data_IF_309019745166
#
_entry.id   IF_309019745166
#
_cell.length_a   1.000
_cell.length_b   1.000
_cell.length_c   1.000
_cell.angle_alpha   90.00
_cell.angle_beta   90.00
_cell.angle_gamma   90.00
#
_symmetry.space_group_name_H-M   'P 1'
#
loop_
_entity.id
_entity.type
_entity.pdbx_description
1 polymer ?
#
# COMPACT_ATOMS: atom_id res chain seq x y z
N UNK A 1 5.09 18.74 -14.66
CA UNK A 1 5.56 17.33 -15.62
C UNK A 1 3.79 16.48 -15.35
N UNK A 2 3.64 15.77 -15.83
CA UNK A 2 2.56 14.55 -15.76
C UNK A 2 3.12 13.29 -15.92
N UNK A 3 2.32 12.22 -15.63
CA UNK A 3 2.30 10.57 -16.21
C UNK A 3 2.13 10.69 -17.47
N UNK A 4 1.74 10.90 -17.75
CA UNK A 4 1.24 11.67 -19.85
C UNK A 4 2.84 12.17 -20.46
N UNK A 5 3.20 12.75 -19.52
CA UNK A 5 4.45 13.28 -20.21
C UNK A 5 5.55 11.86 -20.35
N UNK A 6 5.55 11.47 -19.10
CA UNK A 6 6.44 10.51 -18.51
C UNK A 6 6.71 9.22 -19.60
N UNK A 7 4.94 9.06 -19.53
CA UNK A 7 5.20 7.97 -21.12
C UNK A 7 5.43 8.12 -22.01
N UNK A 8 4.73 9.41 -22.73
CA UNK A 8 5.36 10.11 -24.21
C UNK A 8 6.90 10.13 -24.40
N UNK A 9 7.27 10.68 -23.41
CA UNK A 9 8.65 10.57 -23.35
C UNK A 9 9.47 9.04 -23.13
N UNK A 10 8.83 8.74 -22.13
CA UNK A 10 9.76 6.91 -22.52
C UNK A 10 9.11 6.07 -23.48
N UNK A 11 7.81 6.40 -24.44
CA UNK A 11 8.03 5.65 -25.92
C UNK A 11 8.71 6.56 -26.79
N UNK A 12 8.87 7.45 -26.79
CA UNK A 12 9.89 8.32 -27.80
C UNK A 12 10.93 7.75 -27.68
N UNK A 13 11.63 7.67 -26.81
CA UNK A 13 13.03 6.91 -26.25
C UNK A 13 13.27 5.15 -26.46
N UNK A 14 12.89 4.59 -25.92
CA UNK A 14 12.25 2.95 -25.92
C UNK A 14 10.98 2.59 -26.12
N UNK A 15 10.60 2.58 -27.99
CA UNK A 15 9.39 2.39 -28.30
C UNK A 15 9.11 0.94 -27.88
N UNK A 16 10.20 0.14 -28.40
CA UNK A 16 10.11 -1.48 -27.87
C UNK A 16 10.23 -1.79 -26.23
N UNK A 17 10.44 -1.25 -25.75
CA UNK A 17 10.60 -1.59 -24.17
C UNK A 17 9.50 -1.78 -23.37
N UNK A 18 9.48 -3.09 -23.05
CA UNK A 18 8.75 -3.75 -22.18
C UNK A 18 8.37 -2.80 -20.48
N UNK A 19 7.63 -2.40 -20.73
CA UNK A 19 6.70 -1.61 -19.17
C UNK A 19 5.95 -2.61 -18.32
N UNK A 20 5.73 -3.48 -18.67
CA UNK A 20 4.77 -4.31 -17.58
C UNK A 20 4.68 -5.61 -18.79
N UNK A 21 4.70 -6.81 -17.45
CA UNK A 21 4.01 -8.19 -18.06
C UNK A 21 3.26 -8.38 -16.50
N UNK A 22 2.36 -9.12 -17.56
CA UNK A 22 1.18 -10.05 -16.67
C UNK A 22 2.01 -11.54 -17.08
N UNK A 23 1.75 -12.24 -16.85
CA UNK A 23 2.80 -13.44 -16.36
C UNK A 23 1.65 -14.39 -16.82
N UNK A 24 1.20 -15.01 -18.52
CA UNK A 24 0.27 -16.02 -18.90
C UNK A 24 -0.52 -15.13 -19.73
N UNK A 25 -0.19 -13.92 -19.30
CA UNK A 25 -1.34 -13.32 -20.01
C UNK A 25 -0.81 -12.35 -21.15
N UNK A 26 0.00 -11.65 -21.36
CA UNK A 26 0.79 -10.87 -22.03
C UNK A 26 1.95 -10.00 -21.70
N UNK A 27 2.55 -8.77 -22.43
CA UNK A 27 3.20 -8.12 -22.19
C UNK A 27 2.99 -6.62 -23.25
N UNK A 28 3.31 -5.15 -22.32
CA UNK A 28 2.85 -3.88 -22.72
C UNK A 28 4.11 -3.28 -23.03
N UNK A 29 4.50 -2.85 -24.03
CA UNK A 29 5.37 -2.10 -24.78
C UNK A 29 5.36 -0.74 -24.20
N UNK A 30 6.32 0.40 -24.52
CA UNK A 30 5.92 1.48 -24.20
C UNK A 30 4.98 2.48 -25.39
N UNK A 31 5.68 2.18 -26.46
CA UNK A 31 4.67 2.68 -27.72
C UNK A 31 3.68 2.17 -27.68
N UNK A 32 3.19 0.67 -27.58
CA UNK A 32 1.83 0.57 -27.36
C UNK A 32 0.81 1.04 -26.37
N UNK A 33 1.45 1.23 -25.18
CA UNK A 33 0.88 2.03 -24.44
C UNK A 33 0.27 3.53 -24.51
N UNK A 34 1.30 3.67 -25.28
CA UNK A 34 1.21 5.67 -25.65
C UNK A 34 0.30 5.28 -26.86
N UNK A 35 0.50 4.41 -27.62
CA UNK A 35 -1.05 5.36 -28.88
C UNK A 35 -2.21 4.03 -28.36
N UNK A 36 -2.85 3.35 -27.57
CA UNK A 36 -3.29 3.01 -27.24
C UNK A 36 -3.91 3.55 -26.43
N UNK A 37 -3.29 4.48 -25.20
CA UNK A 37 -3.81 5.63 -24.33
C UNK A 37 -4.81 6.61 -25.06
N UNK A 38 -3.83 7.09 -26.18
CA UNK A 38 -4.16 8.41 -26.74
C UNK A 38 -5.68 8.02 -27.60
N UNK A 39 -5.75 6.49 -27.75
CA UNK A 39 -6.91 5.81 -28.42
C UNK A 39 -7.96 6.14 -27.57
N UNK A 40 -7.95 5.50 -26.14
CA UNK A 40 -9.16 5.65 -25.46
C UNK A 40 -9.30 6.85 -24.77
N UNK A 41 -8.69 8.31 -24.43
CA UNK A 41 -8.48 9.56 -24.39
C UNK A 41 -9.33 9.82 -25.88
N UNK A 42 -8.77 9.60 -26.96
CA UNK A 42 -10.03 10.19 -28.16
C UNK A 42 -11.71 9.49 -28.20
N UNK A 43 -11.58 8.53 -27.70
CA UNK A 43 -12.55 7.99 -27.49
C UNK A 43 -13.63 8.46 -26.40
N UNK A 44 -13.05 8.95 -25.02
CA UNK A 44 -13.79 9.45 -24.21
C UNK A 44 -14.27 11.10 -24.51
N UNK A 45 -13.11 11.64 -25.06
CA UNK A 45 -13.52 13.06 -25.64
C UNK A 45 -14.69 12.86 -26.58
N UNK A 46 -14.95 12.23 -27.73
CA UNK A 46 -15.81 12.12 -28.52
C UNK A 46 -16.78 11.68 -28.00
N UNK A 47 -17.14 10.80 -26.87
CA UNK A 47 -18.50 10.72 -26.10
C UNK A 47 -18.75 11.65 -25.15
N UNK A 48 -17.95 12.77 -25.16
CA UNK A 48 -18.26 14.37 -24.42
C UNK A 48 -17.72 14.09 -23.07
N UNK A 49 -16.80 13.30 -22.74
CA UNK A 49 -16.23 13.22 -21.74
C UNK A 49 -15.63 14.76 -21.13
N UNK A 50 -15.88 15.42 -20.08
CA UNK A 50 -15.40 16.80 -19.59
C UNK A 50 -13.95 16.34 -18.81
N UNK A 51 -13.52 17.99 -19.03
CA UNK A 51 -11.86 17.73 -18.24
C UNK A 51 -12.57 17.78 -16.59
N UNK A 52 -11.52 17.37 -15.57
CA UNK A 52 -12.09 16.84 -13.96
C UNK A 52 -13.09 15.99 -13.82
N UNK A 53 -13.95 15.56 -15.09
CA UNK A 53 -15.08 14.15 -14.57
C UNK A 53 -14.31 13.10 -14.29
N UNK A 54 -15.16 12.61 -13.38
CA UNK A 54 -14.76 11.38 -12.73
C UNK A 54 -14.52 10.01 -13.52
N UNK A 55 -13.91 9.27 -13.94
CA UNK A 55 -14.27 7.89 -14.61
C UNK A 55 -13.88 6.92 -13.59
N UNK A 56 -14.55 5.65 -13.44
CA UNK A 56 -14.02 4.66 -13.02
C UNK A 56 -13.93 3.21 -13.62
N UNK A 57 -12.85 3.09 -13.24
CA UNK A 57 -12.03 1.98 -13.54
C UNK A 57 -12.62 0.49 -12.69
N UNK A 58 -12.96 -0.31 -13.54
CA UNK A 58 -13.11 -1.74 -12.44
C UNK A 58 -12.56 -2.82 -13.60
N UNK A 59 -11.36 -3.09 -12.95
CA UNK A 59 -10.83 -4.48 -13.98
C UNK A 59 -10.20 -5.57 -13.22
N UNK A 60 -10.00 -6.69 -13.51
CA UNK A 60 -9.61 -7.44 -12.60
C UNK A 60 -8.30 -7.75 -12.84
N UNK A 61 -7.78 -8.61 -11.55
CA UNK A 61 -6.42 -8.48 -11.85
C UNK A 61 -5.81 -8.62 -12.85
N UNK A 62 -6.29 -9.83 -12.96
CA UNK A 62 -5.37 -10.28 -14.44
C UNK A 62 -5.41 -9.32 -15.68
N UNK A 63 -6.12 -8.51 -15.66
CA UNK A 63 -6.60 -7.61 -16.76
C UNK A 63 -5.35 -5.90 -16.66
N UNK A 64 -3.95 -6.38 -15.59
CA UNK A 64 -3.00 -4.97 -15.42
C UNK A 64 -2.72 -4.33 -16.43
N UNK A 65 -2.59 -4.92 -17.69
CA UNK A 65 -2.10 -4.39 -19.28
C UNK A 65 -3.19 -3.28 -19.42
N UNK A 66 -4.56 -4.23 -19.74
CA UNK A 66 -5.85 -2.94 -20.16
C UNK A 66 -6.07 -1.62 -18.83
N UNK A 67 -5.69 -2.48 -17.86
CA UNK A 67 -5.95 -0.83 -17.00
C UNK A 67 -5.20 -0.55 -17.03
N UNK A 68 -3.90 -0.02 -17.39
CA UNK A 68 -2.85 0.25 -17.58
C UNK A 68 -3.20 1.18 -19.08
N UNK A 69 -3.57 1.00 -19.89
CA UNK A 69 -4.31 1.63 -20.84
C UNK A 69 -5.03 2.68 -20.81
N UNK A 70 -6.29 2.16 -20.12
CA UNK A 70 -7.42 2.60 -19.40
C UNK A 70 -7.20 4.05 -18.71
N UNK A 71 -6.23 3.56 -17.41
CA UNK A 71 -5.82 4.57 -16.70
C UNK A 71 -4.92 5.60 -17.20
N UNK A 72 -4.09 5.63 -17.94
CA UNK A 72 -3.48 6.47 -19.07
C UNK A 72 -4.45 7.40 -19.66
N UNK A 73 -5.57 6.73 -20.37
CA UNK A 73 -6.15 7.20 -21.61
C UNK A 73 -7.29 7.87 -20.78
N UNK A 74 -7.94 7.84 -19.54
CA UNK A 74 -8.74 8.94 -18.52
C UNK A 74 -7.89 9.97 -18.39
N UNK A 75 -6.34 9.55 -17.92
CA UNK A 75 -6.02 11.07 -17.71
C UNK A 75 -5.59 12.47 -18.75
N UNK A 76 -5.18 11.24 -20.44
CA UNK A 76 -4.98 12.01 -21.27
C UNK A 76 -6.43 12.57 -21.84
N UNK A 77 -7.52 12.22 -21.59
CA UNK A 77 -9.23 13.08 -21.53
C UNK A 77 -8.98 14.41 -21.07
N UNK A 78 -8.42 14.76 -19.87
CA UNK A 78 -8.67 15.50 -19.02
C UNK A 78 -9.49 15.13 -17.65
N UNK A 79 -10.32 13.59 -17.86
CA UNK A 79 -10.90 13.08 -16.25
C UNK A 79 -9.97 12.38 -15.53
N UNK A 80 -10.61 12.52 -14.63
CA UNK A 80 -9.87 11.93 -13.51
C UNK A 80 -10.14 10.75 -13.09
N UNK A 81 -8.81 9.49 -13.33
CA UNK A 81 -9.25 8.50 -13.03
C UNK A 81 -9.19 7.50 -11.57
N UNK A 82 -10.99 6.86 -11.23
CA UNK A 82 -11.30 6.37 -10.06
C UNK A 82 -11.15 4.83 -10.27
N UNK A 83 -9.98 4.00 -9.79
CA UNK A 83 -9.51 2.71 -9.53
C UNK A 83 -10.69 2.31 -8.46
N UNK A 84 -10.97 1.26 -8.88
CA UNK A 84 -12.23 0.50 -7.77
C UNK A 84 -12.27 -1.26 -7.73
N UNK A 85 -12.13 -1.70 -6.89
CA UNK A 85 -11.64 -3.39 -6.91
C UNK A 85 -12.60 -4.02 -8.02
N UNK A 86 -12.40 -4.91 -8.31
CA UNK A 86 -13.14 -5.74 -9.86
C UNK A 86 -14.22 -5.95 -8.86
N UNK A 87 -14.12 -7.04 -7.30
CA UNK A 87 -14.72 -7.81 -6.33
C UNK A 87 -16.07 -6.92 -5.59
N UNK A 88 -15.68 -5.51 -6.10
CA UNK A 88 -17.14 -4.46 -5.30
C UNK A 88 -18.60 -4.99 -5.58
N UNK A 89 -19.35 -5.24 -5.39
CA UNK A 89 -20.63 -5.45 -5.25
C UNK A 89 -21.20 -4.04 -6.12
N UNK A 90 -21.85 -4.44 -6.91
CA UNK A 90 -22.71 -3.22 -8.19
C UNK A 90 -22.93 -1.64 -7.22
N UNK A 91 -24.52 -2.74 -6.53
CA UNK A 91 -24.75 -1.49 -5.39
C UNK A 91 -23.87 -0.34 -4.96
N UNK A 92 -22.53 -1.11 -4.66
CA UNK A 92 -21.34 -0.16 -3.93
C UNK A 92 -20.84 0.54 -4.83
N UNK A 93 -20.78 0.10 -6.29
CA UNK A 93 -20.27 1.06 -7.28
C UNK A 93 -21.01 1.91 -7.76
N UNK A 94 -22.77 2.52 -7.65
CA UNK A 94 -23.80 2.80 -7.95
C UNK A 94 -23.34 3.58 -6.81
N UNK A 95 -23.53 3.96 -5.68
CA UNK A 95 -22.96 4.39 -4.53
C UNK A 95 -22.10 5.08 -5.02
N UNK A 96 -20.82 5.04 -5.01
CA UNK A 96 -19.71 5.61 -5.54
C UNK A 96 -19.85 6.67 -6.53
N UNK A 97 -20.56 6.29 -7.28
CA UNK A 97 -20.49 6.94 -8.80
C UNK A 97 -21.46 8.21 -8.46
N UNK A 98 -22.33 7.84 -7.86
CA UNK A 98 -23.58 9.10 -7.28
C UNK A 98 -22.66 10.06 -6.41
N UNK A 99 -21.90 9.47 -5.30
CA UNK A 99 -21.02 10.57 -4.43
C UNK A 99 -20.20 11.29 -5.34
N UNK A 100 -19.63 10.36 -6.63
CA UNK A 100 -18.25 11.17 -7.26
C UNK A 100 -19.05 11.87 -8.23
N UNK A 101 -20.38 12.07 -8.62
CA UNK A 101 -21.39 12.10 -10.36
C UNK A 101 -20.29 11.67 -11.39
N UNK A 102 -19.77 10.76 -11.04
CA UNK A 102 -19.07 9.83 -12.21
C UNK A 102 -20.61 9.30 -12.83
N UNK A 103 -20.66 9.22 -14.04
CA UNK A 103 -21.16 8.85 -14.73
C UNK A 103 -21.05 7.77 -16.07
N UNK A 104 -19.35 7.83 -16.32
CA UNK A 104 -18.86 6.81 -16.92
C UNK A 104 -18.03 5.85 -16.34
N UNK A 105 -18.17 4.19 -16.59
CA UNK A 105 -17.34 2.79 -15.67
C UNK A 105 -16.91 2.26 -16.89
N UNK A 106 -15.53 2.38 -17.20
CA UNK A 106 -14.68 1.61 -17.82
C UNK A 106 -14.66 -0.23 -16.76
N UNK A 107 -14.49 -1.36 -17.85
CA UNK A 107 -14.21 -2.69 -17.36
C UNK A 107 -13.52 -2.51 -18.62
N UNK A 108 -13.09 -2.51 -19.87
CA UNK A 108 -12.67 -2.63 -21.17
C UNK A 108 -11.93 -1.75 -21.42
N UNK A 109 -11.01 -1.96 -22.52
CA UNK A 109 -10.62 -0.41 -23.20
C UNK A 109 -11.49 -0.74 -24.56
N UNK A 110 -11.72 0.75 -24.37
CA UNK A 110 -12.69 1.47 -25.57
C UNK A 110 -11.52 1.52 -26.78
N UNK A 111 -11.98 1.35 -27.81
CA UNK A 111 -10.82 1.76 -29.12
C UNK A 111 -11.37 2.87 -29.94
N UNK A 112 -10.36 4.35 -29.70
CA UNK A 112 -11.15 5.27 -30.19
C UNK A 112 -10.11 5.53 -31.63
N UNK A 113 -9.98 6.44 -31.97
CA UNK A 113 -9.52 7.08 -32.93
C UNK A 113 -7.83 7.21 -33.07
N UNK A 114 -7.20 6.76 -33.72
CA UNK A 114 -5.67 7.10 -33.91
C UNK A 114 -5.61 8.81 -33.77
N UNK A 115 -4.06 8.80 -33.57
CA UNK A 115 -3.57 10.15 -32.55
C UNK A 115 -3.86 10.62 -31.46
N UNK A 116 -2.71 11.50 -31.64
CA UNK A 116 -2.44 12.00 -30.12
C UNK A 116 -3.76 12.69 -29.91
N UNK A 117 -3.70 12.51 -28.54
CA UNK A 117 -5.11 13.23 -27.99
C UNK A 117 -4.96 14.44 -27.22
N UNK A 118 -5.76 15.49 -27.52
CA UNK A 118 -5.57 16.97 -27.96
C UNK A 118 -5.42 17.90 -26.45
N UNK A 119 -5.86 17.25 -25.27
CA UNK A 119 -5.89 17.86 -24.23
C UNK A 119 -4.73 17.89 -23.64
N UNK A 120 -4.15 19.51 -23.26
CA UNK A 120 -3.20 19.85 -22.60
C UNK A 120 -3.71 20.01 -20.96
N UNK A 121 -2.76 19.00 -20.35
CA UNK A 121 -2.46 18.66 -18.95
C UNK A 121 -2.10 19.66 -18.22
N UNK A 122 -1.98 19.93 -16.85
CA UNK A 122 -1.68 20.63 -15.72
C UNK A 122 -1.41 20.05 -14.74
N UNK A 123 0.18 19.90 -13.97
CA UNK A 123 0.28 19.43 -13.40
C UNK A 123 -0.41 19.62 -11.59
N UNK A 124 -1.31 20.75 -11.65
CA UNK A 124 -2.77 21.18 -10.68
C UNK A 124 -3.48 20.19 -10.71
N UNK A 125 -4.14 19.61 -12.29
CA UNK A 125 -5.60 19.11 -12.70
C UNK A 125 -5.30 17.65 -11.75
N UNK A 126 -6.84 17.56 -11.20
CA UNK A 126 -6.98 16.29 -10.56
C UNK A 126 -6.42 15.16 -11.41
N UNK A 127 -5.92 14.34 -11.20
CA UNK A 127 -5.79 12.93 -11.68
C UNK A 127 -6.90 11.64 -11.31
N UNK A 128 -6.44 11.63 -9.91
CA UNK A 128 -7.17 10.51 -9.32
C UNK A 128 -7.56 10.58 -8.10
N UNK A 129 -8.94 9.90 -8.17
CA UNK A 129 -9.57 9.49 -6.37
C UNK A 129 -9.56 8.21 -6.42
N UNK A 130 -9.20 7.99 -4.86
CA UNK A 130 -8.99 6.82 -4.27
C UNK A 130 -9.32 6.17 -3.20
N UNK A 131 -10.69 5.26 -3.17
CA UNK A 131 -11.32 5.34 -2.05
C UNK A 131 -10.64 4.66 -0.83
N UNK A 132 -10.55 4.59 0.03
CA UNK A 132 -9.93 4.36 0.93
C UNK A 132 -11.01 3.34 2.53
N UNK A 133 -10.72 2.56 2.86
CA UNK A 133 -11.67 2.15 3.83
C UNK A 133 -11.38 3.11 5.16
N UNK A 134 -12.32 4.02 5.55
CA UNK A 134 -12.15 5.22 6.16
C UNK A 134 -12.72 4.30 7.94
N UNK A 135 -11.78 4.46 8.96
CA UNK A 135 -12.69 4.28 10.26
C UNK A 135 -13.76 4.43 10.89
N UNK A 136 -14.48 5.10 10.51
CA UNK A 136 -15.95 5.46 10.34
C UNK A 136 -16.61 4.98 9.65
N UNK A 137 -15.99 3.51 8.78
CA UNK A 137 -17.17 2.69 7.90
C UNK A 137 -17.68 3.00 6.79
N UNK A 138 -17.07 4.57 6.68
CA UNK A 138 -17.66 5.12 4.81
C UNK A 138 -16.70 5.44 4.46
N UNK A 139 -16.13 4.77 2.99
CA UNK A 139 -14.95 4.94 2.31
C UNK A 139 -14.89 6.43 1.72
N UNK A 140 -13.97 7.00 2.25
CA UNK A 140 -13.61 8.32 1.79
C UNK A 140 -12.39 8.64 0.58
N UNK A 141 -13.00 9.44 -0.33
CA UNK A 141 -12.19 9.67 -1.90
C UNK A 141 -11.30 10.16 -1.37
N UNK A 142 -9.83 9.94 -1.87
CA UNK A 142 -8.86 10.61 -1.96
C UNK A 142 -7.88 10.82 -2.99
N UNK A 143 -8.05 12.66 -2.93
CA UNK A 143 -7.61 13.01 -4.27
C UNK A 143 -6.63 13.39 -4.27
N UNK A 144 -5.61 12.97 -5.79
CA UNK A 144 -4.65 13.04 -6.24
C UNK A 144 -4.42 13.87 -7.56
N UNK A 145 -3.39 15.27 -7.46
CA UNK A 145 -3.09 15.69 -8.83
C UNK A 145 -2.27 15.11 -9.54
N UNK A 146 -1.51 15.90 -10.48
CA UNK A 146 -0.96 15.02 -11.60
C UNK A 146 0.47 15.57 -10.98
N UNK A 147 0.78 16.41 -10.36
CA UNK A 147 1.82 16.77 -9.68
C UNK A 147 2.12 15.99 -8.74
N UNK A 148 0.92 15.54 -7.48
CA UNK A 148 0.71 14.44 -6.79
C UNK A 148 1.52 13.18 -6.81
N UNK A 149 0.85 12.56 -8.66
CA UNK A 149 1.47 11.18 -8.85
C UNK A 149 2.62 11.16 -10.10
N UNK A 150 3.06 12.18 -10.31
CA UNK A 150 4.33 12.42 -10.62
C UNK A 150 5.88 13.26 -10.32
N UNK A 151 4.95 13.56 -8.70
CA UNK A 151 6.50 13.86 -7.63
C UNK A 151 7.81 12.58 -7.82
N UNK A 152 8.86 13.57 -8.07
CA UNK A 152 9.82 12.93 -7.97
C UNK A 152 10.48 12.03 -8.98
N UNK A 153 9.29 11.92 -9.60
CA UNK A 153 9.79 11.52 -10.70
C UNK A 153 10.53 11.93 -12.25
N UNK A 154 11.42 11.80 -12.57
CA UNK A 154 12.34 11.95 -13.63
C UNK A 154 12.53 11.13 -15.16
N UNK A 155 12.68 12.66 -16.57
CA UNK A 155 13.00 11.41 -17.55
C UNK A 155 14.26 11.05 -17.59
N UNK A 156 15.21 11.76 -17.34
CA UNK A 156 16.36 10.75 -17.23
C UNK A 156 16.41 9.90 -16.37
N UNK A 157 17.24 8.77 -17.53
CA UNK A 157 17.40 7.41 -17.48
C UNK A 157 18.23 7.58 -16.26
N UNK A 158 19.14 8.27 -16.05
CA UNK A 158 20.16 7.94 -15.17
C UNK A 158 19.39 8.26 -13.44
N UNK A 159 18.38 8.91 -13.92
CA UNK A 159 17.62 8.87 -12.55
C UNK A 159 16.45 8.31 -11.94
N UNK A 160 16.07 7.25 -12.96
CA UNK A 160 14.90 6.19 -12.59
C UNK A 160 15.39 5.16 -11.37
N UNK A 161 14.52 5.34 -10.59
CA UNK A 161 14.47 4.16 -9.34
C UNK A 161 14.80 2.50 -9.78
N UNK A 162 15.93 1.85 -9.16
CA UNK A 162 15.71 0.11 -9.37
C UNK A 162 16.56 -0.20 -10.06
N UNK A 163 17.46 1.01 -10.39
CA UNK A 163 18.89 0.16 -11.55
C UNK A 163 19.61 -0.90 -11.71
N UNK A 164 19.49 -1.30 -10.29
CA UNK A 164 20.00 -2.03 -9.83
C UNK A 164 19.13 -3.65 -10.08
N UNK A 165 18.05 -3.25 -10.96
CA UNK A 165 16.93 -4.85 -11.39
C UNK A 165 16.92 -4.30 -12.91
N UNK A 166 16.64 -5.69 -13.78
CA UNK A 166 15.65 -5.95 -14.59
C UNK A 166 14.60 -5.93 -14.59
N UNK A 167 13.98 -6.23 -13.54
CA UNK A 167 12.48 -7.04 -13.38
C UNK A 167 11.99 -6.47 -11.96
N UNK A 168 10.82 -5.62 -11.61
CA UNK A 168 10.33 -5.67 -10.17
C UNK A 168 8.89 -6.37 -10.09
N UNK A 169 8.99 -7.29 -9.18
CA UNK A 169 8.13 -8.23 -8.99
C UNK A 169 7.02 -7.59 -8.20
N UNK A 170 5.41 -8.13 -8.15
CA UNK A 170 4.65 -7.64 -7.45
C UNK A 170 3.39 -8.48 -7.82
N UNK A 171 2.65 -8.32 -6.61
CA UNK A 171 1.10 -8.79 -6.95
C UNK A 171 -0.17 -8.12 -6.25
N UNK A 172 0.05 -6.97 -6.33
CA UNK A 172 -1.13 -6.08 -5.32
C UNK A 172 -2.32 -5.99 -6.60
N UNK A 173 -3.45 -5.51 -5.76
CA UNK A 173 -4.53 -5.43 -6.57
C UNK A 173 -4.56 -4.17 -7.16
N UNK A 174 -4.50 -3.62 -8.24
CA UNK A 174 -5.30 -2.50 -9.06
C UNK A 174 -5.84 -1.43 -7.88
N UNK A 175 -6.68 -1.57 -7.71
CA UNK A 175 -7.71 -0.21 -6.78
C UNK A 175 -6.89 -0.31 -5.39
N UNK A 176 -5.34 -0.97 -4.72
CA UNK A 176 -5.08 -0.07 -3.74
C UNK A 176 -3.74 0.93 -4.35
N UNK A 177 -3.51 1.33 -2.96
CA UNK A 177 -2.35 2.41 -3.06
C UNK A 177 -1.07 1.58 -3.40
N UNK A 178 -0.92 0.90 -2.83
CA UNK A 178 0.20 -0.02 -3.57
C UNK A 178 0.31 -0.58 -4.70
N UNK A 179 -1.19 -1.01 -5.49
CA UNK A 179 -0.83 -1.11 -6.83
C UNK A 179 -0.81 0.19 -7.84
N UNK A 180 -1.57 0.86 -7.31
CA UNK A 180 -1.15 2.15 -7.95
C UNK A 180 0.37 3.11 -7.91
N UNK A 181 1.31 2.61 -7.27
CA UNK A 181 2.23 3.11 -7.23
C UNK A 181 3.24 1.89 -8.16
N UNK A 182 2.54 0.51 -7.94
CA UNK A 182 3.50 -0.15 -9.13
C UNK A 182 3.27 -0.05 -10.97
N UNK A 183 1.89 0.75 -10.89
CA UNK A 183 1.50 1.29 -12.33
C UNK A 183 2.45 2.38 -12.19
N UNK A 184 2.92 3.45 -11.54
CA UNK A 184 3.65 4.64 -11.49
C UNK A 184 5.19 4.57 -12.12
N UNK A 185 5.66 2.88 -11.46
CA UNK A 185 7.05 2.11 -11.50
C UNK A 185 6.73 1.80 -13.18
N UNK A 186 5.59 1.41 -13.69
CA UNK A 186 5.68 0.70 -14.75
C UNK A 186 6.14 1.83 -16.24
N UNK A 187 5.82 3.16 -14.97
CA UNK A 187 6.38 4.28 -16.01
C UNK A 187 7.66 4.65 -16.10
N UNK A 188 7.80 4.71 -14.89
CA UNK A 188 8.94 6.13 -14.09
C UNK A 188 10.16 4.91 -13.72
N UNK A 189 10.14 3.57 -13.48
CA UNK A 189 11.60 3.12 -12.97
C UNK A 189 12.18 2.36 -14.30
N UNK A 190 13.31 1.72 -13.48
CA UNK A 190 14.40 1.19 -14.79
C UNK A 190 13.60 -0.11 -15.23
N UNK A 191 13.39 -0.78 -14.23
CA UNK A 191 12.99 -2.37 -14.65
C UNK A 191 11.54 -2.28 -14.79
N UNK A 192 11.39 -3.53 -15.83
CA UNK A 192 10.00 -3.64 -16.46
C UNK A 192 9.22 -4.48 -15.29
N UNK A 193 7.97 -4.17 -14.96
CA UNK A 193 7.34 -4.55 -13.84
C UNK A 193 6.59 -5.63 -14.25
N UNK A 194 6.68 -6.61 -13.43
CA UNK A 194 6.00 -8.46 -13.50
C UNK A 194 5.16 -8.25 -12.30
N UNK A 195 4.00 -8.68 -13.05
CA UNK A 195 2.99 -9.36 -12.17
C UNK A 195 2.27 -10.64 -12.14
N UNK A 196 1.66 -10.70 -11.86
CA UNK A 196 0.59 -12.54 -11.93
C UNK A 196 -0.95 -12.23 -11.49
N UNK A 197 -1.67 -13.08 -12.62
CA UNK A 197 -3.24 -12.63 -12.25
C UNK A 197 -3.75 -13.08 -10.64
N UNK A 198 -2.96 -13.88 -10.40
CA UNK A 198 -3.12 -14.60 -9.02
C UNK A 198 -2.12 -15.04 -7.98
N UNK A 199 -2.22 -13.77 -7.29
CA UNK A 199 -1.01 -14.38 -6.09
C UNK A 199 -1.62 -15.74 -5.14
N UNK A 200 -0.28 -16.76 -5.25
CA UNK A 200 -0.21 -17.93 -4.61
C UNK A 200 1.34 -17.96 -4.54
N UNK A 201 1.91 -18.32 -3.25
CA UNK A 201 3.13 -18.19 -2.61
C UNK A 201 4.18 -18.64 -3.51
N UNK A 202 3.81 -20.52 -4.23
CA UNK A 202 4.34 -21.36 -4.76
C UNK A 202 4.35 -20.68 -7.01
N UNK A 203 3.46 -19.40 -6.81
CA UNK A 203 3.41 -19.19 -8.29
C UNK A 203 4.19 -17.82 -8.54
N UNK A 204 4.23 -17.40 -7.07
CA UNK A 204 4.50 -15.58 -7.23
C UNK A 204 6.17 -16.15 -6.81
N UNK A 205 6.98 -17.02 -5.87
CA UNK A 205 8.57 -17.50 -5.99
C UNK A 205 8.97 -17.85 -7.09
N UNK A 206 7.97 -18.80 -8.25
CA UNK A 206 8.17 -19.13 -9.36
C UNK A 206 8.48 -17.95 -10.63
N UNK A 207 7.96 -17.00 -10.46
CA UNK A 207 7.60 -15.88 -11.11
C UNK A 207 9.13 -14.75 -10.55
N UNK A 208 9.09 -14.80 -9.29
CA UNK A 208 10.59 -13.61 -9.42
C UNK A 208 11.66 -14.88 -10.01
N UNK A 209 11.82 -16.18 -9.30
CA UNK A 209 12.97 -17.23 -10.08
C UNK A 209 12.87 -16.83 -11.68
N UNK A 210 12.19 -17.38 -12.65
CA UNK A 210 11.70 -16.94 -14.08
C UNK A 210 12.52 -15.41 -14.02
N UNK A 211 11.99 -14.61 -14.02
CA UNK A 211 12.33 -13.61 -14.31
C UNK A 211 13.60 -12.57 -14.05
N UNK A 212 14.17 -13.41 -13.11
CA UNK A 212 15.45 -13.20 -12.15
C UNK A 212 14.98 -11.39 -11.45
N UNK A 213 13.77 -11.73 -10.70
CA UNK A 213 13.25 -10.07 -10.24
C UNK A 213 14.60 -9.64 -9.46
N UNK A 214 15.09 -8.63 -9.55
CA UNK A 214 16.29 -7.78 -8.76
C UNK A 214 15.32 -7.52 -7.59
N UNK A 215 14.12 -6.43 -7.61
CA UNK A 215 13.20 -5.80 -6.51
C UNK A 215 11.39 -6.65 -6.43
N UNK A 216 11.48 -6.50 -5.20
CA UNK A 216 10.14 -7.17 -5.18
C UNK A 216 9.54 -6.71 -3.91
N UNK A 217 8.31 -6.35 -4.23
CA UNK A 217 7.51 -5.63 -3.52
C UNK A 217 5.82 -6.50 -3.11
N UNK A 218 6.23 -6.57 -1.78
CA UNK A 218 4.73 -7.50 -1.16
C UNK A 218 4.52 -6.69 -0.02
N UNK A 219 3.19 -7.00 0.71
CA UNK A 219 2.52 -6.87 2.03
C UNK A 219 3.04 -7.98 2.86
N UNK A 220 2.82 -7.21 4.40
CA UNK A 220 3.07 -8.55 5.15
C UNK A 220 2.68 -10.04 5.09
N UNK A 221 1.18 -10.03 4.55
CA UNK A 221 0.88 -11.48 4.76
C UNK A 221 1.22 -11.60 3.92
N UNK A 222 1.85 -11.31 2.31
CA UNK A 222 2.27 -11.99 0.91
C UNK A 222 3.40 -12.74 1.77
N UNK A 223 4.39 -11.76 2.76
CA UNK A 223 5.34 -12.09 3.14
C UNK A 223 5.76 -13.48 4.29
N UNK A 224 4.49 -13.58 4.77
CA UNK A 224 4.10 -14.87 5.70
C UNK A 224 3.71 -15.98 5.15
N UNK A 225 3.21 -15.86 3.97
CA UNK A 225 2.77 -17.00 2.85
C UNK A 225 3.87 -17.66 2.22
N UNK A 226 4.83 -16.82 1.33
CA UNK A 226 6.68 -16.98 1.00
C UNK A 226 7.03 -17.43 1.93
N UNK A 227 6.91 -17.24 2.79
CA UNK A 227 7.70 -17.88 4.30
C UNK A 227 7.89 -19.24 4.29
N UNK A 228 6.18 -19.31 4.68
CA UNK A 228 5.88 -20.32 5.13
C UNK A 228 5.55 -21.55 4.41
N UNK A 229 5.34 -21.23 3.18
CA UNK A 229 5.42 -21.77 1.64
C UNK A 229 6.57 -23.33 1.44
N UNK A 230 7.67 -22.45 2.32
CA UNK A 230 9.08 -23.47 2.02
C UNK A 230 9.86 -23.33 0.79
N UNK A 231 10.05 -22.24 0.53
CA UNK A 231 10.15 -21.69 -1.03
C UNK A 231 12.05 -21.88 -0.81
N UNK A 232 13.09 -22.37 -1.72
CA UNK A 232 13.75 -21.95 -1.58
C UNK A 232 14.60 -20.49 -1.69
N UNK A 233 15.90 -20.55 -1.58
CA UNK A 233 16.85 -19.14 -1.69
C UNK A 233 16.24 -18.59 -2.92
N UNK A 234 15.95 -17.51 -3.21
CA UNK A 234 15.77 -16.45 -4.09
C UNK A 234 16.90 -15.28 -4.14
N UNK A 235 18.00 -16.23 -4.86
CA UNK A 235 19.27 -15.20 -4.63
C UNK A 235 19.62 -13.57 -5.55
N UNK A 236 18.41 -13.89 -6.78
CA UNK A 236 18.11 -12.77 -7.59
C UNK A 236 17.93 -11.38 -7.28
N UNK A 237 16.97 -11.56 -5.72
CA UNK A 237 16.66 -10.43 -5.34
C UNK A 237 17.28 -9.77 -4.29
N UNK A 238 17.72 -8.29 -4.87
CA UNK A 238 18.89 -7.37 -4.01
C UNK A 238 17.84 -6.60 -3.58
N UNK A 239 16.29 -6.15 -3.22
CA UNK A 239 15.82 -5.05 -3.31
C UNK A 239 14.15 -5.78 -2.39
N UNK A 240 13.48 -6.03 -1.48
CA UNK A 240 12.19 -6.25 -0.92
C UNK A 240 11.81 -5.74 -0.11
N UNK A 241 10.41 -4.78 -0.69
CA UNK A 241 9.65 -3.85 -0.25
C UNK A 241 8.59 -4.62 1.01
N UNK A 242 8.47 -4.41 1.76
CA UNK A 242 7.12 -4.41 2.61
C UNK A 242 6.50 -3.24 2.57
N UNK A 243 5.16 -3.03 3.05
CA UNK A 243 4.38 -1.83 2.53
C UNK A 243 2.65 -2.13 3.05
N UNK A 244 2.30 -0.85 3.43
CA UNK A 244 0.46 -1.30 4.13
C UNK A 244 0.40 -1.73 4.98
N UNK A 245 1.33 -2.54 5.75
CA UNK A 245 0.90 -2.79 7.32
C UNK A 245 2.65 -3.06 7.90
N UNK A 246 2.06 -2.90 9.41
CA UNK A 246 3.83 -3.16 9.91
C UNK A 246 4.49 -4.58 9.50
N UNK A 247 5.66 -4.91 9.56
CA UNK A 247 6.22 -5.90 9.01
C UNK A 247 6.69 -6.21 10.54
N UNK A 248 6.43 -7.85 10.91
CA UNK A 248 6.76 -8.22 11.75
C UNK A 248 8.60 -8.45 12.24
N UNK A 249 8.99 -8.81 13.24
CA UNK A 249 10.57 -8.62 13.15
C UNK A 249 10.63 -9.86 12.74
N UNK A 250 10.13 -10.69 13.62
CA UNK A 250 9.97 -12.29 13.42
C UNK A 250 10.17 -12.33 11.87
N UNK A 251 9.47 -12.39 10.90
CA UNK A 251 9.00 -12.66 9.47
C UNK A 251 10.46 -12.22 8.82
N UNK A 252 10.65 -10.59 8.83
CA UNK A 252 11.47 -10.34 8.28
C UNK A 252 13.09 -10.85 8.56
N UNK A 253 13.61 -11.32 9.64
CA UNK A 253 14.49 -12.40 9.84
C UNK A 253 14.70 -13.70 8.87
N UNK A 254 12.95 -14.21 8.91
CA UNK A 254 13.21 -15.30 7.57
C UNK A 254 13.01 -14.81 6.41
N UNK A 255 12.62 -13.64 5.82
CA UNK A 255 12.81 -13.38 4.30
C UNK A 255 14.01 -13.22 4.65
N UNK A 256 15.21 -12.41 5.41
CA UNK A 256 16.44 -12.82 5.03
C UNK A 256 17.60 -14.03 4.66
N UNK A 257 16.60 -15.29 4.80
CA UNK A 257 16.91 -16.13 4.87
C UNK A 257 16.43 -16.83 3.26
N UNK A 258 15.12 -16.69 2.80
CA UNK A 258 14.59 -16.40 1.72
C UNK A 258 15.04 -15.84 0.85
N UNK A 259 15.69 -14.48 0.71
CA UNK A 259 15.96 -13.57 -0.09
C UNK A 259 17.73 -13.32 0.91
N UNK A 260 18.68 -13.93 0.56
CA UNK A 260 19.62 -13.88 1.39
C UNK A 260 20.91 -12.72 0.80
N UNK A 261 20.44 -12.18 -0.36
CA UNK A 261 20.80 -10.79 -1.05
C UNK A 261 20.27 -9.60 -1.21
N UNK A 262 19.01 -9.45 -0.17
CA UNK A 262 18.15 -8.74 -0.38
C UNK A 262 18.59 -7.48 0.72
N UNK A 263 18.38 -6.20 0.39
CA UNK A 263 18.05 -5.03 1.22
C UNK A 263 16.58 -5.10 1.40
N UNK A 264 16.36 -5.76 2.80
CA UNK A 264 14.65 -5.85 3.28
C UNK A 264 14.70 -4.62 3.70
N UNK A 265 13.88 -3.64 3.03
CA UNK A 265 12.51 -2.46 3.46
C UNK A 265 10.99 -2.43 4.34
N UNK A 266 10.81 -1.70 5.15
CA UNK A 266 9.34 -1.50 5.16
C UNK A 266 9.55 0.15 4.82
N UNK A 267 8.05 0.44 4.13
CA UNK A 267 7.82 1.53 3.40
C UNK A 267 6.38 1.61 4.83
N UNK A 268 6.32 3.02 5.68
CA UNK A 268 5.25 3.24 6.18
C UNK A 268 4.08 4.61 5.39
N UNK A 269 3.43 4.79 4.92
CA UNK A 269 2.65 5.50 4.72
C UNK A 269 1.05 5.61 4.46
N UNK A 270 0.23 6.45 3.80
CA UNK A 270 -1.04 6.31 4.14
C UNK A 270 -1.49 6.96 2.28
N UNK A 271 -2.89 6.27 1.86
CA UNK A 271 -3.32 7.07 0.54
C UNK A 271 -3.18 8.39 0.81
N UNK A 272 -3.38 8.78 1.98
CA UNK A 272 -3.68 10.66 2.26
C UNK A 272 -2.52 11.00 2.04
N UNK A 273 -1.46 10.42 2.42
CA UNK A 273 -0.14 10.98 3.28
C UNK A 273 0.89 11.17 1.49
N UNK A 274 0.80 9.92 0.87
CA UNK A 274 1.57 10.00 -0.59
C UNK A 274 1.64 10.73 -1.54
N UNK A 275 3.33 11.59 -1.92
CA UNK A 275 4.17 10.55 -1.89
C UNK A 275 5.16 10.49 -0.36
N UNK A 276 4.64 11.69 0.54
CA UNK A 276 5.32 11.31 2.01
C UNK A 276 5.50 9.68 2.46
N UNK A 277 6.48 9.17 2.70
CA UNK A 277 6.38 7.91 3.43
C UNK A 277 7.64 8.34 4.22
N UNK A 278 8.02 7.00 5.48
CA UNK A 278 9.06 6.50 6.09
C UNK A 278 9.98 5.28 5.42
N UNK A 279 11.07 5.50 5.43
CA UNK A 279 11.75 4.06 4.91
C UNK A 279 12.46 3.14 5.94
N UNK A 280 12.26 1.98 6.44
CA UNK A 280 13.42 1.07 7.65
C UNK A 280 13.48 0.29 6.65
N UNK A 281 15.29 0.34 6.82
CA UNK A 281 15.86 -0.70 6.51
C UNK A 281 16.20 -1.80 7.27
N UNK A 282 15.61 -3.40 7.56
CA UNK A 282 15.60 -3.92 8.70
C UNK A 282 16.49 -4.11 9.31
N UNK A 283 16.95 -3.58 10.54
CA UNK A 283 17.55 -3.49 11.28
C UNK A 283 16.96 -4.58 12.79
N UNK A 284 17.47 -5.33 12.96
CA UNK A 284 17.22 -6.39 14.57
C UNK A 284 17.39 -5.70 15.43
N UNK A 285 18.59 -4.49 15.60
CA UNK A 285 18.78 -3.66 16.73
C UNK A 285 17.59 -2.54 17.13
N UNK A 286 17.08 -2.56 16.07
CA UNK A 286 15.60 -0.95 15.85
C UNK A 286 14.25 -1.96 15.87
N UNK A 287 13.66 -3.08 16.41
CA UNK A 287 12.90 -4.05 16.11
C UNK A 287 11.59 -3.02 16.47
N UNK A 288 10.25 -2.71 15.71
CA UNK A 288 9.26 -2.38 15.41
C UNK A 288 9.36 -0.69 14.90
N UNK A 289 10.66 -0.54 14.36
CA UNK A 289 10.72 1.07 14.09
C UNK A 289 10.02 1.03 12.25
N UNK A 290 9.95 1.53 11.43
CA UNK A 290 8.92 2.10 10.56
C UNK A 290 10.05 2.88 9.74
N UNK A 291 11.02 3.23 10.52
CA UNK A 291 12.55 3.93 9.82
C UNK A 291 12.10 5.88 9.70
N UNK A 292 12.87 6.61 9.13
CA UNK A 292 13.01 7.76 8.83
C UNK A 292 11.90 8.20 7.36
N UNK A 293 11.89 9.09 7.68
CA UNK A 293 11.39 10.31 6.65
C UNK A 293 12.17 10.15 5.45
N UNK A 294 11.69 10.08 4.10
CA UNK A 294 11.94 9.80 2.81
C UNK A 294 11.83 10.86 2.08
N UNK A 295 12.90 11.31 0.61
CA UNK A 295 12.19 11.78 -0.51
C UNK A 295 12.13 13.16 -0.03
N UNK A 296 12.55 13.54 0.88
CA UNK A 296 12.66 15.07 1.37
C UNK A 296 11.11 15.88 2.26
N UNK A 297 10.60 14.50 2.60
CA UNK A 297 9.30 14.31 3.69
C UNK A 297 9.96 14.78 5.09
N UNK A 298 9.03 14.99 5.78
CA UNK A 298 9.74 15.28 7.02
C UNK A 298 8.07 14.35 8.23
N UNK A 299 8.99 14.19 9.17
CA UNK A 299 7.91 12.99 10.01
C UNK A 299 7.61 14.42 11.41
N UNK A 300 6.65 14.41 12.55
CA UNK A 300 6.39 15.28 13.80
C UNK A 300 5.42 14.21 14.09
N UNK A 301 5.59 14.35 15.33
CA UNK A 301 4.81 13.27 16.48
C UNK A 301 4.04 15.17 17.27
N UNK A 302 2.67 15.23 17.95
CA UNK A 302 1.99 15.79 18.12
C UNK A 302 1.44 15.27 19.42
N UNK A 303 1.46 15.90 21.08
CA UNK A 303 1.28 15.67 22.11
C UNK A 303 -0.08 15.84 22.08
N UNK A 304 -1.13 15.47 23.28
CA UNK A 304 -2.15 15.95 23.29
C UNK A 304 -3.12 17.12 23.12
N UNK A 305 -1.99 18.22 23.47
CA UNK A 305 -2.02 19.30 23.42
C UNK A 305 -1.63 20.40 22.33
N UNK A 306 -1.36 19.51 21.28
CA UNK A 306 -1.33 20.00 19.66
C UNK A 306 0.34 20.61 20.04
N UNK A 307 1.11 20.51 20.93
CA UNK A 307 2.52 20.83 20.71
C UNK A 307 3.44 19.68 20.07
N UNK A 308 4.60 20.21 19.84
CA UNK A 308 6.07 19.13 19.23
C UNK A 308 5.86 18.26 20.65
N UNK A 309 6.19 16.67 20.40
CA UNK A 309 6.34 15.68 21.08
C UNK A 309 8.06 16.15 21.51
N UNK A 310 8.69 15.43 22.54
CA UNK A 310 10.14 15.56 22.61
C UNK A 310 10.78 14.26 22.11
N UNK A 311 11.62 13.58 21.79
CA UNK A 311 11.91 12.56 21.39
C UNK A 311 12.00 11.34 22.51
N UNK A 312 11.41 10.31 22.32
CA UNK A 312 10.72 9.32 23.05
C UNK A 312 9.34 9.61 23.68
N UNK A 313 8.42 10.55 23.72
CA UNK A 313 7.42 10.88 23.76
C UNK A 313 6.54 10.18 22.87
N UNK A 314 5.57 9.93 23.47
CA UNK A 314 4.05 9.34 22.32
C UNK A 314 2.82 10.28 22.11
N UNK A 315 2.75 10.80 20.94
CA UNK A 315 1.98 11.31 20.36
C UNK A 315 1.53 10.83 18.90
N UNK A 316 0.50 12.03 18.38
CA UNK A 316 0.11 11.56 17.14
C UNK A 316 0.71 12.11 15.73
N UNK A 317 1.02 11.04 14.92
CA UNK A 317 1.99 11.00 14.25
C UNK A 317 1.41 11.56 12.65
N UNK A 318 2.21 12.70 12.45
CA UNK A 318 1.61 13.49 11.04
C UNK A 318 3.21 13.75 10.25
N UNK A 319 2.93 13.48 9.14
CA UNK A 319 3.94 13.17 7.92
C UNK A 319 3.70 14.66 6.77
N UNK A 320 4.46 15.05 6.19
CA UNK A 320 4.44 16.01 5.31
C UNK A 320 5.57 15.66 4.11
N UNK A 321 5.34 16.01 2.97
CA UNK A 321 6.29 15.64 2.04
C UNK A 321 6.24 17.37 0.83
N UNK A 322 7.30 17.37 0.04
CA UNK A 322 7.26 18.72 -0.45
C UNK A 322 6.29 18.43 -1.67
N UNK A 323 5.82 17.87 -1.97
CA UNK A 323 4.59 17.93 -3.21
C UNK A 323 3.30 18.16 -2.26
N UNK A 324 2.25 18.83 -3.24
CA UNK A 324 1.26 19.55 -2.19
C UNK A 324 0.73 17.91 -1.71
N UNK A 325 -0.57 18.62 -0.59
CA UNK A 325 -0.66 17.72 0.06
C UNK A 325 -2.18 17.41 -0.76
N UNK A 326 -2.73 16.05 -0.63
CA UNK A 326 -3.75 15.22 -1.31
C UNK A 326 -4.79 16.04 -0.70
N UNK A 327 -6.63 15.80 -0.61
CA UNK A 327 -7.44 16.17 -0.11
C UNK A 327 -8.58 14.88 0.03
N UNK A 328 -9.62 15.20 0.75
CA UNK A 328 -10.54 14.36 0.76
C UNK A 328 -11.70 14.86 -0.53
N UNK A 329 -12.24 14.18 -1.05
CA UNK A 329 -13.48 14.60 -2.11
C UNK A 329 -14.25 15.41 -1.42
N UNK A 330 -14.92 16.20 -1.77
CA UNK A 330 -16.04 17.07 -1.25
C UNK A 330 -15.41 17.49 0.02
N UNK A 331 -14.55 17.53 0.61
CA UNK A 331 -14.20 17.81 2.09
C UNK A 331 -12.68 18.49 1.87
N UNK A 332 -12.24 19.72 1.37
CA UNK A 332 -10.90 20.38 1.41
C UNK A 332 -10.43 20.37 2.16
N UNK A 333 -11.11 20.59 3.85
CA UNK A 333 -10.85 21.61 4.72
C UNK A 333 -10.88 19.93 5.68
N UNK A 334 -10.15 19.47 5.97
CA UNK A 334 -10.72 18.30 7.21
C UNK A 334 -9.44 18.34 8.18
N UNK A 335 -9.62 17.53 9.50
CA UNK A 335 -8.62 17.47 10.36
C UNK A 335 -7.41 16.51 10.27
N UNK A 336 -7.92 15.64 9.14
CA UNK A 336 -6.71 14.71 8.27
C UNK A 336 -5.50 15.91 7.78
N UNK A 337 -5.83 17.03 7.45
CA UNK A 337 -4.77 17.85 6.05
C UNK A 337 -5.02 19.03 7.24
N UNK A 338 -3.79 19.38 7.43
CA UNK A 338 -3.23 20.95 8.69
C UNK A 338 -2.25 21.11 7.79
N UNK A 339 -1.82 22.46 7.12
CA UNK A 339 -1.00 23.51 6.76
C UNK A 339 0.27 22.57 6.48
N UNK A 340 -0.20 21.89 5.12
CA UNK A 340 0.60 20.72 4.52
C UNK A 340 1.19 19.33 5.38
N UNK A 341 0.45 19.45 6.27
CA UNK A 341 0.76 18.39 7.05
C UNK A 341 -0.50 17.11 6.79
N UNK A 342 -0.01 15.73 7.10
CA UNK A 342 -0.80 14.92 7.30
C UNK A 342 -1.32 13.85 8.46
N UNK A 343 -1.80 14.23 9.04
CA UNK A 343 -2.10 13.07 10.05
C UNK A 343 -2.41 11.88 9.33
N UNK A 344 -1.89 11.36 10.43
CA UNK A 344 -1.58 9.58 10.05
C UNK A 344 -2.78 8.80 10.52
N UNK A 345 -3.10 9.30 11.71
CA UNK A 345 -4.10 8.37 12.30
C UNK A 345 -3.62 7.39 13.54
N UNK A 346 -2.30 7.36 13.51
CA UNK A 346 -1.14 6.23 14.25
C UNK A 346 -0.94 7.43 15.71
N UNK A 347 -0.47 6.45 16.43
CA UNK A 347 0.33 6.61 17.95
C UNK A 347 2.06 6.37 17.55
N UNK A 348 2.52 7.09 17.62
CA UNK A 348 3.74 6.85 17.71
C UNK A 348 4.91 7.77 18.38
N UNK A 349 6.49 7.51 18.20
CA UNK A 349 7.56 8.24 19.12
C UNK A 349 8.45 8.51 17.96
N UNK A 350 9.32 9.44 18.05
CA UNK A 350 10.55 9.58 17.29
C UNK A 350 12.00 9.22 18.61
N UNK A 351 12.66 8.48 17.90
CA UNK A 351 13.74 8.57 18.96
C UNK A 351 14.53 9.49 18.52
N UNK A 352 16.07 9.56 19.11
CA UNK A 352 16.78 10.44 19.56
C UNK A 352 17.75 10.71 17.60
N UNK A 353 17.51 9.53 17.39
CA UNK A 353 17.93 9.53 15.96
C UNK A 353 16.86 10.21 14.82
N UNK A 354 15.47 10.36 15.02
CA UNK A 354 14.56 10.46 14.01
C UNK A 354 13.98 8.95 13.59
N UNK A 355 14.15 8.17 13.83
CA UNK A 355 13.42 6.89 13.74
C UNK A 355 12.33 6.91 14.08
N UNK A 356 11.02 6.13 13.03
CA UNK A 356 9.32 6.48 14.00
C UNK A 356 9.12 5.02 14.40
N UNK A 357 8.96 4.81 15.37
CA UNK A 357 8.30 3.72 15.69
C UNK A 357 7.02 3.54 16.37
N UNK A 358 5.92 3.26 15.94
CA UNK A 358 4.50 3.25 16.05
C UNK A 358 3.95 2.53 17.42
N UNK A 359 3.17 2.86 17.74
CA UNK A 359 2.43 2.39 19.05
C UNK A 359 1.87 1.89 18.81
N UNK A 360 0.44 2.69 18.10
CA UNK A 360 -0.95 1.68 17.72
C UNK A 360 -1.54 2.56 16.92
N UNK A 361 -2.55 2.48 15.97
CA UNK A 361 -3.95 3.12 15.83
C UNK A 361 -4.74 3.68 16.70
N UNK A 362 -4.83 4.92 16.79
CA UNK A 362 -5.71 5.92 17.94
C UNK A 362 -6.87 4.97 17.98
N UNK A 363 -7.53 4.14 17.06
CA UNK A 363 -8.69 3.19 17.35
C UNK A 363 -8.40 2.02 18.16
N UNK A 364 -7.18 1.67 17.99
CA UNK A 364 -6.97 0.00 18.16
C UNK A 364 -6.38 0.11 19.82
N UNK A 365 -5.71 0.73 20.30
CA UNK A 365 -5.31 0.98 21.72
C UNK A 365 -6.86 0.46 22.22
N UNK A 366 -6.02 -0.68 23.04
CA UNK A 366 -6.75 -1.60 24.22
C UNK A 366 -6.94 -0.51 25.59
N UNK A 367 -7.89 -0.04 25.86
CA UNK A 367 -8.12 0.23 27.26
C UNK A 367 -8.57 -0.77 28.33
N UNK A 368 -7.41 -1.48 29.41
CA UNK A 368 -7.57 -2.41 29.86
C UNK A 368 -7.58 -2.18 31.49
N UNK A 369 -8.24 -1.11 31.97
CA UNK A 369 -8.03 -1.11 33.50
C UNK A 369 -7.75 0.29 33.29
N UNK A 370 -6.52 0.57 34.19
CA UNK A 370 -5.80 1.86 33.91
C UNK A 370 -4.94 2.07 32.92
N UNK A 371 -4.53 0.85 32.31
CA UNK A 371 -3.50 0.73 31.03
C UNK A 371 -3.71 0.77 29.58
N UNK A 372 -2.98 1.18 29.34
CA UNK A 372 -3.34 1.38 27.62
C UNK A 372 -2.21 0.37 26.70
N UNK A 373 -3.05 -0.78 25.87
CA UNK A 373 -2.12 -1.83 25.52
C UNK A 373 -2.12 -1.46 24.04
N UNK A 374 -1.08 -1.43 23.72
CA UNK A 374 -0.53 -1.50 22.11
C UNK A 374 -0.87 -2.97 21.28
N UNK A 375 -1.67 -3.13 20.06
CA UNK A 375 -2.05 -4.31 19.58
C UNK A 375 -0.70 -4.30 19.15
N UNK A 376 -0.36 -3.75 18.45
CA UNK A 376 1.17 -3.87 17.82
C UNK A 376 2.01 -4.98 18.19
N UNK A 377 2.44 -4.04 19.83
CA UNK A 377 3.03 -4.65 20.43
C UNK A 377 3.03 -6.44 20.81
N UNK A 378 1.75 -6.35 21.15
CA UNK A 378 1.25 -7.85 21.36
C UNK A 378 1.43 -9.07 20.09
N UNK A 379 1.14 -8.35 18.75
CA UNK A 379 1.23 -9.09 17.50
C UNK A 379 2.66 -9.06 17.39
N UNK A 380 3.38 -8.69 17.52
CA UNK A 380 4.75 -8.65 17.58
C UNK A 380 5.49 -9.99 18.67
N UNK A 381 5.06 -9.73 19.56
CA UNK A 381 5.08 -10.91 20.52
C UNK A 381 4.64 -12.02 20.51
N UNK A 382 3.29 -12.62 19.50
CA UNK A 382 2.61 -13.21 19.11
C UNK A 382 3.49 -14.23 18.22
N UNK A 383 4.33 -13.29 17.06
CA UNK A 383 4.75 -13.29 16.05
C UNK A 383 6.19 -14.00 15.89
N UNK A 384 6.85 -13.69 17.33
CA UNK A 384 8.33 -14.13 17.60
C UNK A 384 7.73 -15.61 18.08
N UNK A 385 6.51 -16.50 18.23
CA UNK A 385 6.72 -17.43 18.40
C UNK A 385 6.45 -18.32 17.10
N UNK A 386 7.17 -19.46 17.19
CA UNK A 386 7.43 -20.86 16.04
C UNK A 386 6.66 -21.05 15.82
N UNK A 387 5.43 -21.17 16.30
CA UNK A 387 4.49 -22.26 15.42
C UNK A 387 3.38 -20.79 15.46
N UNK A 388 3.43 -19.33 15.15
CA UNK A 388 2.31 -18.82 15.01
C UNK A 388 3.08 -17.90 13.35
N UNK A 389 1.63 -18.43 12.64
CA UNK A 389 1.98 -17.90 11.67
C UNK A 389 1.52 -16.61 10.92
N UNK A 390 0.20 -16.44 11.58
CA UNK A 390 -0.45 -15.04 11.51
C UNK A 390 -0.84 -14.78 13.17
N UNK A 391 -1.04 -13.24 13.79
CA UNK A 391 -1.45 -13.01 14.88
C UNK A 391 -2.44 -11.81 14.68
N UNK A 392 -3.96 -11.80 15.13
CA UNK A 392 -4.18 -10.36 15.47
C UNK A 392 -4.74 -10.11 16.86
N UNK A 393 -4.07 -9.02 17.33
CA UNK A 393 -4.64 -8.37 18.78
C UNK A 393 -5.82 -7.73 18.88
N UNK A 394 -6.49 -7.48 19.92
CA UNK A 394 -8.08 -7.02 19.56
C UNK A 394 -8.39 -6.96 21.15
N UNK A 395 -9.26 -5.64 21.30
CA UNK A 395 -10.42 -5.66 22.75
C UNK A 395 -11.57 -6.09 22.61
N UNK A 396 -11.72 -6.98 23.41
CA UNK A 396 -13.11 -7.95 24.34
C UNK A 396 -13.22 -7.34 25.70
N UNK A 397 -15.26 -7.16 25.48
CA UNK A 397 -15.38 -6.77 26.98
C UNK A 397 -14.92 -7.74 28.27
N UNK A 398 -15.18 -6.44 29.35
CA UNK A 398 -14.61 -7.44 30.49
C UNK A 398 -15.35 -6.56 31.75
N UNK A 399 -16.13 -7.73 32.42
CA UNK A 399 -16.77 -7.18 33.72
C UNK A 399 -16.30 -5.85 34.39
N UNK A 400 -14.58 -6.13 34.91
CA UNK A 400 -14.16 -4.86 36.01
C UNK A 400 -13.49 -3.95 35.23
N UNK A 401 -12.50 -4.69 33.99
CA UNK A 401 -11.30 -4.03 33.21
C UNK A 401 -12.20 -2.79 32.20
N UNK A 402 -13.36 -3.00 31.73
CA UNK A 402 -14.32 -2.58 30.93
C UNK A 402 -13.82 -3.31 29.78
N UNK A 403 -12.43 -3.65 29.06
CA UNK A 403 -11.91 -3.93 28.07
C UNK A 403 -10.34 -4.88 28.72
N UNK A 404 -9.95 -6.23 27.91
CA UNK A 404 -9.04 -6.96 27.99
C UNK A 404 -8.76 -6.92 26.96
N UNK A 405 -7.46 -7.65 26.35
CA UNK A 405 -6.41 -7.86 25.29
C UNK A 405 -7.25 -9.17 24.84
N UNK A 406 -7.55 -9.59 23.36
CA UNK A 406 -7.69 -11.22 22.73
C UNK A 406 -6.96 -11.23 22.14
N UNK A 407 -6.54 -12.37 21.59
CA UNK A 407 -5.63 -12.65 20.53
C UNK A 407 -6.36 -13.79 19.47
N UNK A 408 -6.45 -13.63 18.08
CA UNK A 408 -6.92 -14.38 17.02
C UNK A 408 -5.76 -14.97 16.09
N UNK A 409 -5.16 -16.59 15.98
CA UNK A 409 -4.25 -16.66 16.04
C UNK A 409 -4.63 -18.01 14.55
N UNK A 410 -3.58 -17.77 13.56
CA UNK A 410 -3.17 -19.21 12.66
C UNK A 410 -2.20 -19.97 13.07
N UNK A 411 -2.32 -20.64 13.37
CA UNK A 411 -0.95 -21.73 13.70
C UNK A 411 -0.43 -22.78 12.66
N UNK A 412 0.73 -23.04 12.98
CA UNK A 412 1.16 -24.22 11.83
C UNK A 412 0.76 -25.33 12.45
N UNK A 413 0.76 -25.80 13.81
CA UNK A 413 0.86 -27.27 14.44
C UNK A 413 -0.21 -26.14 16.08
N UNK A 414 -1.01 -27.12 16.65
CA UNK A 414 -1.46 -27.13 18.25
C UNK A 414 -0.27 -26.50 18.64
N UNK A 415 -1.13 -25.67 19.25
CA UNK A 415 -0.45 -24.65 20.51
C UNK A 415 -1.03 -24.74 22.07
N UNK A 416 -0.61 -25.33 23.12
CA UNK A 416 -1.48 -25.38 23.69
C UNK A 416 -1.39 -23.45 24.42
N UNK A 417 -2.25 -23.34 25.29
CA UNK A 417 -2.67 -21.72 25.66
C UNK A 417 -1.85 -21.68 27.01
N UNK A 418 -1.60 -23.05 27.70
CA UNK A 418 0.34 -22.82 28.79
C UNK A 418 1.55 -22.45 27.45
N UNK A 419 1.69 -22.77 27.11
CA UNK A 419 2.76 -23.09 26.71
C UNK A 419 3.16 -21.33 25.76
N UNK A 420 1.82 -21.06 24.94
CA UNK A 420 1.70 -19.93 24.81
C UNK A 420 2.20 -18.92 25.86
N UNK A 421 1.73 -18.68 26.79
CA UNK A 421 1.23 -17.76 27.82
C UNK A 421 2.97 -18.11 28.49
N UNK A 422 3.53 -18.90 28.75
CA UNK A 422 4.68 -19.03 29.02
C UNK A 422 5.85 -18.08 28.21
N UNK A 423 5.63 -18.42 26.97
CA UNK A 423 6.13 -17.72 26.35
C UNK A 423 6.10 -16.30 25.75
N UNK A 424 4.65 -15.77 26.26
CA UNK A 424 4.61 -14.52 26.53
C UNK A 424 4.72 -13.68 27.46
N UNK A 425 5.20 -14.19 28.41
CA UNK A 425 5.16 -14.14 29.85
C UNK A 425 6.83 -13.06 30.26
N UNK A 426 7.65 -13.57 29.53
CA UNK A 426 8.83 -13.39 29.29
C UNK A 426 9.01 -12.34 28.10
N UNK A 427 8.06 -11.87 27.21
CA UNK A 427 8.10 -10.65 26.57
C UNK A 427 6.85 -9.54 26.87
N UNK A 428 6.02 -9.94 27.06
CA UNK A 428 5.17 -9.11 27.74
C UNK A 428 4.52 -8.39 29.38
N UNK A 429 4.12 -7.27 29.41
CA UNK A 429 4.13 -6.97 30.84
C UNK A 429 2.46 -8.19 31.29
N UNK A 430 2.08 -8.46 32.29
CA UNK A 430 0.59 -8.70 32.57
C UNK A 430 -0.60 -8.40 32.49
N UNK A 431 -0.85 -6.98 32.17
CA UNK A 431 -2.02 -6.29 31.81
C UNK A 431 -1.97 -6.70 30.20
N UNK A 432 -0.76 -6.77 29.77
CA UNK A 432 -0.62 -6.93 27.82
C UNK A 432 -0.92 -8.55 27.33
N UNK A 433 -0.83 -9.67 28.24
CA UNK A 433 -1.16 -10.52 27.97
C UNK A 433 -2.41 -10.72 27.44
N UNK A 434 -2.89 -11.71 26.57
CA UNK A 434 -4.15 -12.43 26.04
C UNK A 434 -5.01 -12.85 26.84
N UNK A 435 -5.90 -12.45 27.23
CA UNK A 435 -6.98 -13.06 28.21
C UNK A 435 -7.62 -14.09 27.65
N UNK A 436 -8.34 -13.63 26.22
CA UNK A 436 -8.76 -14.91 25.56
C UNK A 436 -7.82 -14.74 24.01
N UNK A 437 -7.35 -16.62 24.16
CA UNK A 437 -6.60 -16.86 22.37
C UNK A 437 -8.12 -18.01 21.72
N UNK A 438 -7.84 -17.36 20.74
CA UNK A 438 -8.69 -17.88 19.28
C UNK A 438 -7.85 -18.55 18.69
N UNK A 439 -7.94 -19.60 18.10
CA UNK A 439 -7.31 -20.33 16.97
C UNK A 439 -8.01 -20.39 15.43
N UNK A 440 -7.80 -20.04 14.36
CA UNK A 440 -8.40 -19.94 13.19
C UNK A 440 -7.60 -20.04 12.26
N UNK A 441 -8.57 -21.26 11.09
CA UNK A 441 -7.59 -21.10 9.90
C UNK A 441 -7.39 -20.31 8.53
N UNK A 442 -8.26 -18.85 9.17
CA UNK A 442 -7.51 -18.03 8.68
C UNK A 442 -7.78 -16.40 9.23
N UNK A 443 -7.23 -15.47 9.24
CA UNK A 443 -8.37 -13.98 9.93
C UNK A 443 -8.87 -13.56 8.79
N UNK A 444 -9.55 -12.96 9.43
CA UNK A 444 -10.51 -12.29 8.65
C UNK A 444 -10.04 -11.18 7.48
N UNK A 445 -9.95 -10.36 6.77
CA UNK A 445 -9.96 -9.30 5.93
C UNK A 445 -10.73 -8.67 5.11
N UNK A 446 -10.11 -7.07 5.96
CA UNK A 446 -11.11 -6.31 4.40
C UNK A 446 -10.74 -6.51 2.91
N UNK A 447 -11.14 -5.53 2.00
CA UNK A 447 -11.00 -5.63 0.49
C UNK A 447 -9.56 -5.40 0.26
N UNK A 448 -9.13 -4.31 1.21
CA UNK A 448 -7.35 -4.08 0.81
C UNK A 448 -6.60 -4.97 1.56
N UNK A 449 -6.78 -6.42 1.87
CA UNK A 449 -6.35 -7.50 2.09
C UNK A 449 -5.80 -7.32 3.52
N UNK A 450 -5.93 -6.24 4.43
CA UNK A 450 -5.80 -6.07 6.00
C UNK A 450 -6.71 -6.88 6.97
N UNK A 451 -6.23 -7.30 7.65
CA UNK A 451 -7.10 -7.98 8.93
C UNK A 451 -7.90 -7.03 9.43
N UNK A 452 -9.64 -7.88 9.00
CA UNK A 452 -10.41 -7.07 9.47
C UNK A 452 -10.80 -7.37 10.99
N UNK A 453 -10.31 -6.34 12.37
CA UNK A 453 -10.22 -6.37 13.47
C UNK A 453 -11.72 -6.34 13.79
N UNK A 454 -12.75 -5.84 13.59
CA UNK A 454 -13.97 -6.02 13.86
C UNK A 454 -14.78 -6.85 13.71
N UNK A 455 -14.14 -8.48 12.64
CA UNK A 455 -14.80 -9.45 12.26
C UNK A 455 -14.45 -10.47 13.12
N UNK A 456 -13.14 -10.51 14.34
CA UNK A 456 -12.64 -11.39 14.93
C UNK A 456 -13.45 -11.52 16.08
N UNK A 457 -13.86 -12.64 17.12
CA UNK A 457 -14.26 -13.26 17.57
C UNK A 457 -14.50 -12.49 19.31
#
# INVERSE_FOLDING_TARGET
MTLSDLLAARAAAEPDGVAMIVHGVGELTYSAWDARADGVANHLINEGARPGEPVGLVFPHAAWLDYAVAFMGVLRSGAVAVPMPDRMPEGEIRHLAERTGMSRILRDVPVGPEGSAPMKLSGSDPAQILFTSGTTGVAKGVTATHANLAFGLHQDPRRRAFRHSRHLAHAFPIGTNAGQMMLVNAIAAHPTVVTTPLFTPGRFASLIAKYQAGTVFLVPTMAIELVSAGNGPLDSVLLLGSAAAPLPSAVAVKLGELFPEAMITNYYTSTEAAPAQTIMVFDPERPGSVGRAAAGGSVRITSADGTAAAAGETGEVWMRSPAAPRSYLGEPESDTFRNGWVRMGDLGYLDDEGYLFLVDRTGDVIKSGAHKVSTLKVEEALHAHPLVKEAAAYGVPHPVLGTVVAAALVVQDEVSTADLRAFLIERLAPHELPAKVTTMDALPRNRGGKVDKRALP
#
